data_IF_600517343324
#
_entry.id   IF_600517343324
#
_cell.length_a   1.000
_cell.length_b   1.000
_cell.length_c   1.000
_cell.angle_alpha   90.00
_cell.angle_beta   90.00
_cell.angle_gamma   90.00
#
_symmetry.space_group_name_H-M   'P 1'
#
loop_
_entity.id
_entity.type
_entity.pdbx_description
1 polymer ?
#
# COMPACT_ATOMS: atom_id res chain seq x y z
N UNK A 1 13.06 10.19 61.86
CA UNK A 1 12.20 8.63 62.59
C UNK A 1 11.92 7.94 61.34
N UNK A 2 12.13 6.35 61.92
CA UNK A 2 11.81 5.35 61.02
C UNK A 2 10.67 5.41 61.38
N UNK A 3 9.84 4.96 60.33
CA UNK A 3 8.66 3.27 60.82
C UNK A 3 9.34 2.49 59.71
N UNK A 4 8.95 1.46 60.16
CA UNK A 4 9.68 0.19 60.18
C UNK A 4 7.90 -1.11 59.42
N UNK A 5 8.35 -2.08 58.75
CA UNK A 5 7.70 -2.98 58.47
C UNK A 5 6.33 -3.25 57.33
N UNK A 6 6.37 -3.64 56.35
CA UNK A 6 6.61 -4.88 56.10
C UNK A 6 5.65 -5.95 56.19
N UNK A 7 5.45 -7.02 55.05
CA UNK A 7 4.90 -8.09 55.23
C UNK A 7 3.74 -8.15 54.09
N UNK A 8 4.63 -8.82 52.43
CA UNK A 8 4.86 -10.21 52.20
C UNK A 8 3.82 -10.94 51.65
N UNK A 9 3.94 -11.22 50.30
CA UNK A 9 3.58 -13.11 49.90
C UNK A 9 2.25 -12.71 49.35
N UNK A 10 2.02 -13.81 47.56
CA UNK A 10 3.20 -14.85 47.80
C UNK A 10 2.61 -14.61 46.46
N UNK A 11 3.84 -15.24 44.98
CA UNK A 11 4.22 -15.69 44.17
C UNK A 11 3.11 -17.21 43.85
N UNK A 12 2.35 -16.75 42.94
CA UNK A 12 2.27 -17.79 41.60
C UNK A 12 3.41 -18.20 40.16
N UNK A 13 3.84 -19.11 40.26
CA UNK A 13 4.40 -19.63 39.16
C UNK A 13 3.48 -20.44 38.02
N UNK A 14 3.27 -20.04 36.60
CA UNK A 14 2.58 -20.82 35.87
C UNK A 14 3.33 -21.13 35.24
N UNK A 15 3.87 -22.78 35.36
CA UNK A 15 4.44 -23.11 34.19
C UNK A 15 4.47 -23.52 32.94
N UNK A 16 5.44 -23.23 31.76
CA UNK A 16 5.75 -23.37 30.87
C UNK A 16 5.65 -24.97 29.93
N UNK A 17 4.72 -25.86 29.24
CA UNK A 17 5.20 -26.97 28.66
C UNK A 17 6.34 -26.64 27.66
N UNK A 18 7.43 -27.81 27.75
CA UNK A 18 8.76 -27.56 26.44
C UNK A 18 8.36 -28.99 26.23
N UNK A 19 8.12 -29.36 25.07
CA UNK A 19 8.23 -30.50 24.18
C UNK A 19 7.62 -30.12 22.74
N UNK A 20 8.54 -30.46 21.53
CA UNK A 20 9.92 -31.62 21.48
C UNK A 20 10.18 -31.35 19.88
N UNK A 21 11.55 -31.07 19.88
CA UNK A 21 12.08 -31.04 18.50
C UNK A 21 11.87 -32.83 18.03
N UNK A 22 11.55 -32.68 16.66
CA UNK A 22 11.88 -33.67 15.32
C UNK A 22 12.60 -33.56 14.38
N UNK A 23 13.91 -33.65 14.09
CA UNK A 23 14.62 -33.08 13.41
C UNK A 23 14.02 -34.18 11.74
N UNK A 24 14.69 -33.87 10.42
CA UNK A 24 14.65 -33.99 9.53
C UNK A 24 14.30 -35.51 8.86
N UNK A 25 14.00 -35.96 7.67
CA UNK A 25 14.12 -36.28 6.45
C UNK A 25 14.04 -35.35 5.75
N UNK A 26 15.34 -35.27 4.74
CA UNK A 26 15.77 -35.06 3.01
C UNK A 26 15.05 -36.47 2.78
N UNK A 27 14.78 -36.75 1.59
CA UNK A 27 14.66 -37.67 0.49
C UNK A 27 15.20 -36.71 -1.11
N UNK A 28 16.19 -37.18 -0.90
CA UNK A 28 16.59 -37.16 -2.57
C UNK A 28 16.49 -38.16 -3.29
N UNK A 29 15.73 -38.45 -4.79
CA UNK A 29 16.18 -39.16 -5.57
C UNK A 29 15.32 -38.93 -7.00
N UNK A 30 16.00 -38.35 -7.87
CA UNK A 30 16.97 -38.61 -8.76
C UNK A 30 16.01 -38.82 -10.02
N UNK A 31 16.57 -38.21 -11.05
CA UNK A 31 16.55 -39.15 -12.48
C UNK A 31 15.22 -39.07 -13.34
N UNK A 32 14.57 -38.55 -14.54
CA UNK A 32 15.09 -38.89 -15.93
C UNK A 32 14.58 -38.10 -16.90
N UNK A 33 15.69 -37.34 -17.41
CA UNK A 33 16.08 -37.16 -18.66
C UNK A 33 14.91 -36.97 -19.67
N UNK A 34 14.87 -35.89 -20.52
CA UNK A 34 15.28 -36.47 -21.75
C UNK A 34 15.09 -34.44 -22.40
N UNK A 35 16.34 -34.52 -23.11
CA UNK A 35 15.89 -33.14 -24.70
C UNK A 35 14.46 -33.16 -25.21
N UNK A 36 13.97 -32.28 -25.47
CA UNK A 36 13.60 -31.86 -27.18
C UNK A 36 13.48 -30.96 -27.35
N UNK A 37 13.19 -29.61 -28.73
CA UNK A 37 13.47 -28.94 -29.12
C UNK A 37 11.79 -28.94 -29.79
N UNK A 38 11.27 -27.59 -29.87
CA UNK A 38 10.04 -27.26 -30.89
C UNK A 38 8.72 -27.28 -30.78
N UNK A 39 8.16 -26.08 -31.10
CA UNK A 39 6.79 -25.79 -31.81
C UNK A 39 5.69 -25.64 -31.29
N UNK A 40 5.41 -24.58 -30.64
CA UNK A 40 3.75 -23.59 -31.16
C UNK A 40 2.98 -24.78 -31.48
N UNK A 41 2.01 -24.68 -31.02
CA UNK A 41 0.54 -24.28 -31.45
C UNK A 41 -0.86 -24.50 -30.29
N UNK A 42 -1.51 -23.05 -30.02
CA UNK A 42 -2.71 -23.10 -29.83
C UNK A 42 -3.68 -24.36 -29.70
N UNK A 43 -4.85 -23.76 -28.53
CA UNK A 43 -5.82 -23.44 -28.58
C UNK A 43 -7.00 -24.04 -27.37
N UNK A 44 -7.83 -23.36 -26.96
CA UNK A 44 -9.02 -23.57 -26.65
C UNK A 44 -9.36 -24.75 -25.39
N UNK A 45 -10.01 -23.39 -24.30
CA UNK A 45 -10.73 -24.07 -23.46
C UNK A 45 -11.73 -22.18 -23.37
N UNK A 46 -13.46 -22.51 -23.83
CA UNK A 46 -13.95 -21.44 -24.11
C UNK A 46 -14.61 -21.13 -22.28
N UNK A 47 -15.46 -19.82 -22.16
CA UNK A 47 -16.68 -19.48 -22.21
C UNK A 47 -16.80 -18.53 -20.84
N UNK A 48 -16.66 -17.38 -20.72
CA UNK A 48 -17.38 -16.30 -19.59
C UNK A 48 -17.43 -14.60 -19.63
N UNK A 49 -18.51 -14.64 -20.10
CA UNK A 49 -19.32 -13.16 -20.30
C UNK A 49 -18.16 -11.93 -21.01
N UNK A 50 -19.16 -11.36 -21.47
CA UNK A 50 -18.06 -9.65 -22.30
C UNK A 50 -16.72 -9.39 -21.95
N UNK A 51 -16.10 -9.18 -22.70
CA UNK A 51 -14.41 -9.41 -22.52
C UNK A 51 -15.07 -7.70 -23.28
N UNK A 52 -15.17 -6.70 -22.81
CA UNK A 52 -14.96 -5.10 -22.72
C UNK A 52 -13.00 -5.52 -22.71
N UNK A 53 -12.69 -5.34 -23.88
CA UNK A 53 -11.28 -4.73 -23.76
C UNK A 53 -11.22 -3.90 -22.78
N UNK A 54 -11.19 -3.61 -21.39
CA UNK A 54 -10.47 -2.94 -20.64
C UNK A 54 -9.22 -2.23 -21.19
N UNK A 55 -9.78 -0.86 -21.79
CA UNK A 55 -8.87 0.28 -22.38
C UNK A 55 -8.36 0.67 -21.12
N UNK A 56 -6.59 -0.07 -20.96
CA UNK A 56 -5.95 0.36 -20.18
C UNK A 56 -5.91 1.75 -19.33
N UNK A 57 -5.99 1.64 -18.38
CA UNK A 57 -5.88 3.11 -17.40
C UNK A 57 -4.77 3.41 -17.48
N UNK A 58 -4.29 4.34 -17.75
CA UNK A 58 -3.09 5.30 -17.66
C UNK A 58 -3.05 6.31 -16.60
N UNK A 59 -3.08 5.60 -15.24
CA UNK A 59 -2.72 6.60 -13.74
C UNK A 59 -1.72 8.08 -14.34
N UNK A 60 -2.48 9.45 -13.85
CA UNK A 60 -2.30 10.75 -13.77
C UNK A 60 -2.44 11.34 -12.28
N UNK A 61 -1.98 11.84 -12.00
CA UNK A 61 -2.35 12.64 -10.75
C UNK A 61 -3.20 13.89 -11.12
N UNK A 62 -4.55 14.27 -10.83
CA UNK A 62 -5.13 15.03 -11.00
C UNK A 62 -5.23 16.47 -9.65
N UNK A 63 -4.99 17.58 -10.58
CA UNK A 63 -5.51 18.85 -9.76
C UNK A 63 -6.55 19.12 -9.09
N UNK A 64 -6.34 19.97 -7.96
CA UNK A 64 -7.61 20.33 -7.27
C UNK A 64 -8.34 18.93 -6.41
N UNK A 65 -7.85 17.64 -6.45
CA UNK A 65 -7.56 17.09 -5.49
C UNK A 65 -7.05 16.81 -4.17
N UNK A 66 -6.01 16.36 -4.16
CA UNK A 66 -5.26 16.61 -2.63
C UNK A 66 -5.47 15.56 -1.54
N UNK A 67 -6.46 14.04 -1.84
CA UNK A 67 -6.90 13.25 -1.05
C UNK A 67 -5.13 12.38 -0.18
N UNK A 68 -4.52 11.99 -1.43
CA UNK A 68 -3.28 11.65 -1.15
C UNK A 68 -2.63 12.57 0.03
N UNK A 69 -2.64 13.85 0.49
CA UNK A 69 -2.46 14.72 1.73
C UNK A 69 -2.97 14.37 2.86
N UNK A 70 -4.23 13.04 2.85
CA UNK A 70 -5.00 13.00 4.40
C UNK A 70 -3.60 12.23 4.39
N UNK A 71 -3.00 12.27 5.43
CA UNK A 71 -1.70 11.16 5.55
C UNK A 71 -2.20 9.96 6.97
N UNK A 72 -3.43 10.31 8.03
CA UNK A 72 -4.05 9.82 8.87
C UNK A 72 -5.56 9.10 8.11
N UNK A 73 -5.40 8.41 8.02
CA UNK A 73 -6.53 7.91 7.61
C UNK A 73 -7.46 6.49 8.22
N UNK A 74 -7.12 6.68 9.18
CA UNK A 74 -7.77 5.54 10.05
C UNK A 74 -7.40 3.97 9.72
N UNK A 75 -8.18 3.00 10.49
CA UNK A 75 -7.47 1.92 10.34
C UNK A 75 -7.53 0.98 9.40
N UNK A 76 -8.28 1.23 8.54
CA UNK A 76 -8.69 0.62 7.17
C UNK A 76 -7.64 0.94 6.15
N UNK A 77 -6.30 1.64 6.49
CA UNK A 77 -5.46 2.46 5.51
C UNK A 77 -4.24 1.72 6.31
N UNK A 78 -3.39 1.35 6.01
CA UNK A 78 -1.68 0.89 5.92
C UNK A 78 -1.14 2.08 6.89
N UNK A 79 -0.69 1.75 8.30
CA UNK A 79 0.05 2.48 8.80
C UNK A 79 1.37 3.11 8.29
N UNK A 80 2.56 4.09 8.52
CA UNK A 80 3.49 4.02 8.07
C UNK A 80 4.49 2.95 8.47
N UNK A 81 4.67 2.28 9.91
CA UNK A 81 5.23 0.99 10.36
C UNK A 81 4.84 -0.42 9.30
N UNK A 82 3.48 -0.32 8.62
CA UNK A 82 3.92 -1.20 7.63
C UNK A 82 3.81 -0.85 6.04
N UNK A 83 4.14 0.27 5.72
CA UNK A 83 4.81 0.78 5.07
C UNK A 83 6.43 1.12 4.34
N UNK A 84 7.00 1.58 5.82
CA UNK A 84 8.72 1.77 5.75
C UNK A 84 9.28 0.75 6.75
N UNK A 85 10.28 0.59 5.60
CA UNK A 85 11.11 -0.34 6.80
C UNK A 85 12.78 0.43 7.32
N UNK A 86 12.83 1.48 7.06
CA UNK A 86 13.52 2.50 7.60
C UNK A 86 12.97 3.62 8.83
N UNK A 87 13.28 3.41 9.95
CA UNK A 87 12.83 4.36 10.85
C UNK A 87 12.60 6.02 10.91
N UNK A 88 13.41 6.00 9.56
CA UNK A 88 13.70 7.62 9.66
C UNK A 88 12.81 8.31 8.61
N UNK A 89 11.97 7.26 7.70
CA UNK A 89 11.10 7.30 7.00
C UNK A 89 9.64 7.75 7.31
N UNK A 90 9.49 6.73 8.91
CA UNK A 90 8.21 6.42 9.98
C UNK A 90 8.24 7.63 10.41
N UNK A 91 9.85 8.33 10.94
CA UNK A 91 9.68 9.36 11.15
C UNK A 91 9.35 10.53 10.93
N UNK A 92 9.75 10.87 9.51
CA UNK A 92 9.55 11.79 8.38
C UNK A 92 8.04 11.89 8.07
N UNK A 93 7.37 10.66 7.65
CA UNK A 93 6.25 10.91 7.33
C UNK A 93 4.95 10.84 8.84
N UNK A 94 5.83 10.91 9.97
CA UNK A 94 4.79 11.23 11.23
C UNK A 94 4.62 12.61 11.45
N UNK A 95 5.53 12.95 11.47
CA UNK A 95 6.13 14.52 11.62
C UNK A 95 5.39 15.55 10.46
N UNK A 96 5.16 15.32 9.41
CA UNK A 96 4.07 15.79 8.53
C UNK A 96 2.49 15.51 8.90
N UNK A 97 2.16 15.14 9.60
CA UNK A 97 0.90 14.86 10.03
C UNK A 97 0.49 16.13 10.94
N UNK A 98 -0.11 16.85 10.94
CA UNK A 98 -1.00 17.80 11.57
C UNK A 98 -2.03 17.45 12.24
N UNK A 99 -2.40 17.55 13.22
CA UNK A 99 -3.42 17.25 14.62
C UNK A 99 -4.81 17.16 13.96
N UNK A 100 -4.83 17.41 12.85
CA UNK A 100 -6.72 17.38 12.22
C UNK A 100 -6.21 15.75 11.16
N UNK A 101 -5.03 15.39 10.87
CA UNK A 101 -4.57 14.22 10.01
C UNK A 101 -4.49 14.44 8.73
N UNK A 102 -4.20 15.93 8.44
CA UNK A 102 -3.84 15.91 6.73
C UNK A 102 -2.24 16.41 7.40
N UNK A 103 -1.74 16.36 5.87
CA UNK A 103 -0.13 16.92 5.82
C UNK A 103 0.01 18.18 6.04
N UNK A 104 0.59 18.54 6.98
CA UNK A 104 1.05 19.56 7.40
C UNK A 104 1.36 20.96 6.34
N UNK A 105 1.92 20.64 4.85
CA UNK A 105 2.17 21.39 3.97
C UNK A 105 1.07 21.41 3.16
N UNK A 106 0.33 20.69 2.70
CA UNK A 106 -1.07 20.72 2.28
C UNK A 106 -1.97 21.84 2.38
N UNK A 107 -2.39 23.21 1.73
CA UNK A 107 -3.15 23.77 1.40
C UNK A 107 -4.21 23.77 1.00
N UNK A 108 -5.28 23.61 2.08
CA UNK A 108 -6.66 23.36 1.69
C UNK A 108 -6.94 24.10 0.70
N UNK A 109 -7.30 25.27 1.22
CA UNK A 109 -7.79 26.09 -0.06
C UNK A 109 -7.61 26.32 -1.44
N UNK A 110 -6.31 26.12 -1.75
CA UNK A 110 -5.91 26.16 -2.92
C UNK A 110 -5.61 24.37 -3.63
N UNK A 111 -5.83 23.54 -2.67
CA UNK A 111 -5.35 22.09 -2.78
C UNK A 111 -3.90 21.43 -3.24
N UNK A 112 -2.66 22.64 -2.78
CA UNK A 112 -2.07 22.35 -3.01
C UNK A 112 -0.52 22.20 -2.20
N UNK A 113 0.37 21.63 -2.80
CA UNK A 113 1.38 21.36 -1.86
C UNK A 113 2.66 22.52 -1.67
N UNK A 114 2.81 23.16 -0.46
CA UNK A 114 3.80 24.03 -0.20
C UNK A 114 5.19 23.95 -0.59
N UNK A 115 5.41 22.72 -0.53
CA UNK A 115 6.46 21.92 -0.51
C UNK A 115 6.87 20.67 -2.13
N UNK A 116 5.72 21.59 -3.09
CA UNK A 116 5.44 19.85 -4.04
C UNK A 116 7.12 19.79 -4.47
N UNK A 117 7.79 20.48 -5.03
CA UNK A 117 9.14 20.11 -5.80
C UNK A 117 9.71 19.83 -4.90
N UNK A 118 9.92 19.60 -3.33
CA UNK A 118 10.47 19.03 -2.56
C UNK A 118 10.04 17.95 -1.59
N UNK A 119 8.74 17.72 -2.11
CA UNK A 119 8.41 16.49 -1.20
C UNK A 119 9.24 15.34 -0.93
N UNK A 120 9.21 14.70 -0.60
CA UNK A 120 10.04 13.35 0.33
C UNK A 120 8.83 12.53 -0.88
N UNK A 121 10.32 11.29 -1.12
CA UNK A 121 10.07 10.27 -2.23
C UNK A 121 8.71 9.71 -2.24
N UNK A 122 8.40 9.06 -0.86
CA UNK A 122 7.21 8.54 -0.32
C UNK A 122 5.84 9.06 -1.07
N UNK A 123 6.10 10.36 -1.57
CA UNK A 123 4.94 11.53 -1.70
C UNK A 123 4.34 11.05 -3.17
N UNK A 124 5.79 10.87 -4.15
CA UNK A 124 5.49 10.51 -5.49
C UNK A 124 4.98 9.65 -5.72
N UNK A 125 3.80 9.02 -6.66
CA UNK A 125 3.00 7.63 -6.98
C UNK A 125 4.31 7.67 -8.49
N UNK A 126 4.81 7.35 -8.25
CA UNK A 126 6.07 6.73 -9.43
C UNK A 126 5.98 5.22 -9.67
N UNK A 127 6.08 4.60 -10.60
CA UNK A 127 6.92 3.18 -10.95
C UNK A 127 7.80 2.73 -9.62
N UNK A 128 9.04 3.39 -10.00
CA UNK A 128 10.54 2.76 -8.86
C UNK A 128 9.56 3.06 -7.69
N UNK A 129 9.05 3.79 -6.92
CA UNK A 129 8.28 4.04 -5.91
C UNK A 129 7.54 2.70 -5.15
N UNK A 130 6.87 2.54 -6.23
CA UNK A 130 5.85 1.38 -5.93
C UNK A 130 6.22 -0.08 -6.41
N UNK A 131 7.51 -0.26 -6.72
CA UNK A 131 8.30 -1.40 -6.89
C UNK A 131 9.21 -1.38 -5.47
N UNK A 132 9.85 -0.40 -4.50
CA UNK A 132 10.53 -0.05 -3.75
C UNK A 132 9.52 -0.71 -2.78
N UNK A 133 8.66 0.05 -2.78
CA UNK A 133 7.62 0.23 -1.33
C UNK A 133 6.31 -0.63 -0.95
N UNK A 134 5.81 -1.54 -2.39
CA UNK A 134 5.39 -2.45 -2.54
C UNK A 134 5.49 -3.60 -3.18
N UNK A 135 6.67 -4.03 -4.08
CA UNK A 135 6.76 -4.37 -5.07
C UNK A 135 6.18 -4.79 -6.37
N UNK A 136 5.23 -3.82 -6.44
CA UNK A 136 4.40 -3.47 -7.62
C UNK A 136 5.23 -3.26 -8.68
N UNK A 137 5.22 -3.97 -9.83
CA UNK A 137 6.68 -3.49 -11.18
C UNK A 137 5.50 -2.95 -11.90
N UNK A 138 6.53 -2.37 -13.08
CA UNK A 138 5.73 -0.65 -13.86
C UNK A 138 4.83 -1.71 -14.75
N UNK A 139 4.39 -2.75 -15.28
CA UNK A 139 3.29 -3.20 -15.54
C UNK A 139 1.48 -3.20 -14.81
N UNK A 140 2.06 -3.27 -13.49
CA UNK A 140 1.42 -3.66 -12.74
C UNK A 140 1.12 -1.75 -12.16
N UNK A 141 1.68 -1.33 -12.11
CA UNK A 141 1.89 0.41 -11.56
C UNK A 141 0.37 0.69 -11.99
N UNK A 142 -0.26 1.15 -13.26
CA UNK A 142 -1.07 1.81 -13.14
C UNK A 142 -2.26 1.67 -12.97
N UNK A 143 -2.61 0.19 -12.99
CA UNK A 143 -3.76 -0.43 -12.16
C UNK A 143 -3.67 -0.08 -10.45
N UNK A 144 -2.82 -0.38 -10.10
CA UNK A 144 -2.40 -0.67 -8.63
C UNK A 144 -2.75 0.86 -8.09
N UNK A 145 -2.03 1.73 -8.84
CA UNK A 145 -1.77 3.55 -8.85
C UNK A 145 -3.53 3.87 -8.76
N UNK A 146 -4.30 3.56 -10.05
CA UNK A 146 -5.36 4.40 -9.88
C UNK A 146 -6.36 3.60 -9.02
N UNK A 147 -6.28 2.15 -8.70
CA UNK A 147 -6.93 1.75 -7.37
C UNK A 147 -6.65 2.31 -6.05
N UNK A 148 -5.59 2.52 -5.30
CA UNK A 148 -5.10 3.17 -4.74
C UNK A 148 -5.53 4.87 -4.40
N UNK A 149 -5.76 5.46 -5.57
CA UNK A 149 -6.46 6.70 -6.02
C UNK A 149 -7.84 6.97 -5.74
N UNK A 150 -8.53 5.91 -5.99
CA UNK A 150 -9.59 5.61 -5.91
C UNK A 150 -9.90 5.72 -4.34
N UNK A 151 -9.68 4.07 -3.83
CA UNK A 151 -10.02 4.23 -2.28
C UNK A 151 -9.45 4.95 -1.89
N UNK A 152 -8.33 5.77 -1.49
CA UNK A 152 -7.67 7.01 -0.81
C UNK A 152 -9.02 8.15 -1.37
N UNK A 153 -9.34 8.46 -2.69
CA UNK A 153 -10.64 9.46 -3.26
C UNK A 153 -12.07 9.17 -2.32
N UNK A 154 -12.32 7.95 -2.52
CA UNK A 154 -13.65 7.39 -1.73
C UNK A 154 -13.33 7.87 -0.70
N UNK A 155 -12.33 7.04 0.35
CA UNK A 155 -12.16 7.95 1.86
C UNK A 155 -12.40 8.80 2.05
N UNK A 156 -11.71 9.91 1.44
CA UNK A 156 -11.54 11.41 1.89
C UNK A 156 -12.74 12.03 1.36
N UNK A 157 -13.59 12.25 0.32
CA UNK A 157 -14.53 12.87 -0.32
C UNK A 157 -15.51 12.22 -0.50
N UNK A 158 -15.57 10.65 -0.62
CA UNK A 158 -16.96 10.04 -0.92
C UNK A 158 -17.02 9.74 -2.26
N UNK A 159 -18.29 8.61 -2.32
CA UNK A 159 -18.05 8.12 -3.99
C UNK A 159 -18.91 8.34 -4.93
N UNK A 160 -19.30 10.00 -4.56
CA UNK A 160 -20.02 10.58 -4.90
C UNK A 160 -19.34 11.85 -5.59
N UNK A 161 -18.20 12.09 -5.14
CA UNK A 161 -17.27 13.16 -5.09
C UNK A 161 -17.38 13.76 -6.24
N UNK A 162 -16.30 15.09 -6.41
CA UNK A 162 -16.67 15.66 -7.61
C UNK A 162 -14.88 15.26 -8.45
N UNK A 163 -13.80 14.53 -7.01
CA UNK A 163 -12.57 14.49 -7.21
C UNK A 163 -12.75 13.20 -7.56
N UNK A 164 -13.70 12.02 -7.32
CA UNK A 164 -13.70 10.81 -8.04
C UNK A 164 -14.00 10.96 -9.18
N UNK A 165 -14.87 11.49 -9.89
CA UNK A 165 -15.06 11.50 -11.23
C UNK A 165 -14.30 12.44 -12.13
N UNK A 166 -13.10 13.36 -11.64
CA UNK A 166 -12.24 13.84 -12.19
C UNK A 166 -11.46 12.88 -12.52
N UNK A 167 -10.85 12.25 -11.72
CA UNK A 167 -9.72 11.22 -11.34
C UNK A 167 -10.33 10.38 -12.59
N UNK A 168 -11.75 9.50 -12.83
CA UNK A 168 -11.95 8.28 -13.42
C UNK A 168 -12.33 9.06 -15.02
N UNK A 169 -12.26 10.39 -15.25
CA UNK A 169 -12.24 10.65 -16.71
C UNK A 169 -10.91 10.67 -17.31
N UNK A 170 -10.13 11.72 -16.80
CA UNK A 170 -8.11 11.54 -16.50
C UNK A 170 -7.84 10.30 -16.87
N UNK A 171 -8.09 9.24 -16.04
CA UNK A 171 -7.28 8.06 -16.30
C UNK A 171 -8.17 7.07 -17.63
N UNK A 172 -9.47 6.82 -17.72
CA UNK A 172 -9.44 6.51 -18.73
C UNK A 172 -9.14 7.07 -20.44
N UNK A 173 -9.31 8.53 -19.73
CA UNK A 173 -8.70 9.37 -21.14
C UNK A 173 -10.04 10.07 -21.99
N UNK A 174 -11.23 10.28 -21.09
CA UNK A 174 -11.97 11.25 -21.08
C UNK A 174 -12.23 12.54 -21.52
N UNK A 175 -12.17 13.53 -22.20
CA UNK A 175 -11.67 14.79 -21.98
C UNK A 175 -12.84 15.34 -20.90
N UNK A 176 -12.13 16.27 -20.33
CA UNK A 176 -13.26 16.95 -19.21
C UNK A 176 -14.12 17.94 -20.33
N UNK A 177 -15.53 17.36 -20.05
CA UNK A 177 -16.79 18.25 -20.55
C UNK A 177 -16.96 19.67 -19.27
#
# INVERSE_FOLDING_TARGET
>A
MVNTFALFSLTTTTVVPTASRTEHRLKTNTNKKKSTNVSKHESQIRRGFGGLERKEEKWQCVRDCGACCKLDKGPSFATPDEIFDDPSDIQLYRSLIGPDGWCIHFEKSTRTCSIYPNRPYFCHVEPEIFETLYGIDKKGFNREACSCCRDTIKAIYGVHSKELNNFNDVVTGKSPG
#
